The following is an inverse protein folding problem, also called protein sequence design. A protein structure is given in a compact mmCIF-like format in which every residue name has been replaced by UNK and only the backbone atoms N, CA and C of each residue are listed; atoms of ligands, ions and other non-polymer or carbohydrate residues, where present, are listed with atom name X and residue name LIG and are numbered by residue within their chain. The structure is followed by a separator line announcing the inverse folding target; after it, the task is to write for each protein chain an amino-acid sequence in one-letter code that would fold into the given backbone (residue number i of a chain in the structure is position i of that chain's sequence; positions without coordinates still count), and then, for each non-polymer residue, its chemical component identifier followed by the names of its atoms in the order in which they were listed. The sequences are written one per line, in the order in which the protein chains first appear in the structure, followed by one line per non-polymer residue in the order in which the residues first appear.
data_IF_220637702479
#
_entry.id   IF_220637702479
#
_cell.length_a   1.000
_cell.length_b   1.000
_cell.length_c   1.000
_cell.angle_alpha   90.00
_cell.angle_beta   90.00
_cell.angle_gamma   90.00
#
_symmetry.space_group_name_H-M   'P 1'
#
loop_
_entity.id
_entity.type
_entity.pdbx_description
1 polymer ?
#
# COMPACT_ATOMS: atom_id res chain seq x y z
N UNK A 1 1.55 2.78 -11.76
CA UNK A 1 0.62 2.05 -12.56
C UNK A 1 -0.73 3.26 -12.44
N UNK A 2 -1.00 3.64 -11.42
CA UNK A 2 -2.02 4.54 -11.40
C UNK A 2 -1.72 5.58 -12.46
N UNK A 3 -0.98 6.24 -12.67
CA UNK A 3 -0.52 6.82 -14.24
C UNK A 3 -0.73 6.76 -15.46
N UNK A 4 -0.29 5.32 -15.66
CA UNK A 4 -0.13 4.47 -16.75
C UNK A 4 -1.77 4.30 -16.94
N UNK A 5 -2.55 3.85 -16.16
CA UNK A 5 -4.14 4.05 -16.27
C UNK A 5 -4.96 5.07 -16.59
N UNK A 6 -4.63 6.29 -16.32
CA UNK A 6 -4.38 7.62 -16.03
C UNK A 6 -4.59 8.37 -18.12
N UNK A 7 -3.39 8.17 -17.94
CA UNK A 7 -2.90 8.34 -19.55
C UNK A 7 -3.35 7.20 -20.58
N UNK A 8 -3.87 6.09 -20.22
CA UNK A 8 -4.64 5.01 -21.58
C UNK A 8 -5.79 5.51 -21.57
N UNK A 9 -6.65 6.17 -19.82
CA UNK A 9 -7.96 6.57 -20.07
C UNK A 9 -8.12 8.06 -20.47
N UNK A 10 -7.26 8.90 -20.51
CA UNK A 10 -7.22 10.18 -20.46
C UNK A 10 -7.86 10.90 -19.47
N UNK A 11 -7.72 10.28 -18.35
CA UNK A 11 -8.05 10.91 -17.04
C UNK A 11 -7.10 11.93 -16.06
N UNK A 12 -7.94 12.81 -15.75
CA UNK A 12 -7.03 13.63 -14.52
C UNK A 12 -6.81 12.64 -13.23
N UNK A 13 -5.52 12.86 -12.94
CA UNK A 13 -5.40 12.22 -11.61
C UNK A 13 -5.47 13.28 -10.33
N UNK A 14 -5.98 12.72 -9.30
CA UNK A 14 -6.08 13.67 -7.78
C UNK A 14 -5.31 12.62 -6.91
N UNK A 15 -4.71 13.49 -6.27
CA UNK A 15 -4.04 12.80 -5.13
C UNK A 15 -4.66 13.18 -3.62
N UNK A 16 -5.45 12.42 -2.85
CA UNK A 16 -6.40 12.75 -1.52
C UNK A 16 -5.49 12.58 -0.33
N UNK A 17 -4.59 13.02 -0.01
CA UNK A 17 -4.03 13.37 1.53
C UNK A 17 -5.25 13.14 2.62
N UNK A 18 -5.51 11.82 3.30
CA UNK A 18 -6.57 11.65 4.12
C UNK A 18 -6.02 12.83 5.45
N UNK A 19 -4.94 12.54 5.94
CA UNK A 19 -4.49 13.48 7.47
C UNK A 19 -4.44 14.94 6.94
N UNK A 20 -4.54 15.44 6.09
CA UNK A 20 -4.67 16.92 5.31
C UNK A 20 -5.97 17.49 5.53
N UNK A 21 -7.46 16.83 5.52
CA UNK A 21 -8.07 16.97 5.46
C UNK A 21 -9.17 17.17 7.00
N UNK A 22 -9.68 18.41 7.36
CA UNK A 22 -9.99 18.45 8.75
C UNK A 22 -10.94 17.98 8.90
N UNK A 23 -12.42 17.35 8.40
CA UNK A 23 -13.31 16.96 8.40
C UNK A 23 -14.09 15.94 7.15
N UNK A 24 -15.04 15.37 7.68
CA UNK A 24 -15.95 14.93 6.51
C UNK A 24 -16.90 15.76 5.77
N UNK A 25 -16.79 16.76 6.20
CA UNK A 25 -17.43 18.42 4.83
C UNK A 25 -16.61 18.45 4.19
N UNK A 26 -15.27 19.06 4.99
CA UNK A 26 -13.94 19.13 3.56
C UNK A 26 -13.76 17.77 2.60
N UNK A 27 -14.07 16.52 2.88
CA UNK A 27 -13.71 15.67 2.44
C UNK A 27 -14.64 15.44 1.04
N UNK A 28 -16.03 15.76 1.69
CA UNK A 28 -17.21 15.77 0.45
C UNK A 28 -16.89 16.63 -0.65
N UNK A 29 -16.16 18.06 0.01
CA UNK A 29 -16.25 19.00 -0.64
C UNK A 29 -15.50 18.99 -1.84
N UNK A 30 -14.12 18.55 -1.15
CA UNK A 30 -12.98 18.26 -2.41
C UNK A 30 -13.55 17.28 -3.28
N UNK A 31 -14.07 16.22 -2.96
CA UNK A 31 -14.28 15.06 -3.64
C UNK A 31 -15.51 15.77 -4.56
N UNK A 32 -15.72 16.62 -4.67
CA UNK A 32 -17.02 17.16 -5.76
C UNK A 32 -16.62 18.02 -6.84
N UNK A 33 -16.01 18.55 -6.37
CA UNK A 33 -14.92 19.62 -7.24
C UNK A 33 -14.07 18.87 -7.97
N UNK A 34 -13.29 17.75 -7.87
CA UNK A 34 -13.02 16.66 -8.99
C UNK A 34 -14.03 16.30 -10.34
N UNK A 35 -12.94 16.86 -11.64
CA UNK A 35 -13.86 16.82 -12.82
C UNK A 35 -14.48 15.23 -13.06
N UNK A 36 -15.18 15.50 -13.94
CA UNK A 36 -15.63 13.84 -14.78
C UNK A 36 -14.16 13.48 -14.85
N UNK A 37 -14.44 12.19 -15.62
CA UNK A 37 -13.17 11.23 -16.01
C UNK A 37 -11.34 11.00 -15.25
N UNK A 38 -11.95 11.06 -14.31
CA UNK A 38 -11.23 11.27 -12.92
C UNK A 38 -10.25 10.10 -12.32
N UNK A 39 -9.10 9.71 -11.69
CA UNK A 39 -8.92 8.77 -11.00
C UNK A 39 -8.43 9.71 -9.55
N UNK A 40 -9.00 9.18 -8.51
CA UNK A 40 -9.02 10.16 -6.87
C UNK A 40 -8.45 8.27 -6.88
N UNK A 41 -7.27 9.06 -6.22
CA UNK A 41 -6.20 8.31 -5.76
C UNK A 41 -5.75 8.45 -3.93
N UNK A 42 -5.97 7.13 -3.02
CA UNK A 42 -5.76 7.53 -1.74
C UNK A 42 -5.38 7.07 -0.95
N UNK A 43 -3.85 6.93 -0.67
CA UNK A 43 -2.53 5.93 -0.19
C UNK A 43 -2.60 5.70 1.14
N UNK A 44 -1.87 4.67 1.38
CA UNK A 44 -1.65 4.26 3.08
C UNK A 44 -2.92 4.34 3.66
N UNK A 45 -3.56 3.62 3.84
CA UNK A 45 -5.18 3.65 4.00
C UNK A 45 -5.17 2.62 5.31
N UNK A 46 -4.01 2.11 6.00
CA UNK A 46 -3.91 0.79 6.81
C UNK A 46 -2.80 1.92 8.17
N UNK A 47 -2.25 2.98 7.51
CA UNK A 47 -1.27 3.59 8.29
C UNK A 47 -2.17 4.68 9.34
N UNK A 48 -3.65 5.02 8.69
CA UNK A 48 -4.02 6.13 9.36
C UNK A 48 -5.42 5.22 10.38
N UNK A 49 -4.85 4.82 11.58
CA UNK A 49 -5.12 3.85 12.46
C UNK A 49 -6.35 4.85 13.12
N UNK A 50 -6.82 6.08 12.82
CA UNK A 50 -7.97 6.38 13.38
C UNK A 50 -9.21 6.08 12.21
N UNK A 51 -8.83 6.08 11.18
CA UNK A 51 -9.63 5.44 9.88
C UNK A 51 -10.25 4.30 9.73
N UNK A 52 -9.31 3.35 9.90
CA UNK A 52 -9.90 1.53 9.94
C UNK A 52 -10.91 1.04 10.61
N UNK A 53 -11.05 1.89 11.87
CA UNK A 53 -12.41 1.39 12.66
C UNK A 53 -12.64 0.31 13.37
N UNK A 54 -10.72 0.27 14.21
CA UNK A 54 -10.77 -0.09 15.12
C UNK A 54 -11.79 0.34 15.97
N UNK A 55 -12.98 0.37 16.27
CA UNK A 55 -13.45 0.75 17.58
C UNK A 55 -12.27 -0.51 18.56
N UNK A 56 -11.58 0.44 19.22
CA UNK A 56 -11.57 0.52 20.55
C UNK A 56 -12.90 -0.18 21.14
N UNK A 57 -13.75 -0.74 21.49
CA UNK A 57 -14.45 -1.09 22.75
C UNK A 57 -13.86 -0.60 23.54
N UNK A 58 -14.43 0.58 23.58
CA UNK A 58 -14.71 1.33 25.19
C UNK A 58 -15.39 0.45 25.57
N UNK A 59 -14.63 -0.53 26.67
CA UNK A 59 -15.10 -1.26 27.70
C UNK A 59 -14.56 -0.24 28.67
N UNK A 60 -16.00 0.43 29.04
CA UNK A 60 -16.02 1.20 29.97
C UNK A 60 -14.80 0.90 31.00
N UNK A 61 -14.11 1.64 31.15
CA UNK A 61 -13.50 2.11 32.23
C UNK A 61 -14.10 3.01 33.17
N UNK A 62 -15.32 2.81 33.82
CA UNK A 62 -15.92 3.62 34.78
C UNK A 62 -14.78 3.71 36.26
N UNK A 63 -14.02 3.87 35.94
CA UNK A 63 -12.85 3.97 37.01
C UNK A 63 -12.44 5.63 37.47
N UNK A 64 -13.05 6.16 37.94
CA UNK A 64 -12.78 7.65 38.79
C UNK A 64 -12.09 8.27 37.91
N UNK A 65 -12.02 9.59 37.78
CA UNK A 65 -11.38 10.72 37.59
C UNK A 65 -12.02 11.88 37.51
N UNK A 66 -12.78 12.99 38.95
CA UNK A 66 -13.16 13.83 39.24
C UNK A 66 -12.80 15.08 39.26
N UNK A 67 -11.65 15.02 38.05
CA UNK A 67 -10.71 16.59 37.80
C UNK A 67 -10.76 16.86 36.64
N UNK A 68 -11.92 18.05 36.84
CA UNK A 68 -12.17 18.89 35.85
C UNK A 68 -10.90 19.23 34.65
N UNK A 69 -10.08 19.40 35.32
CA UNK A 69 -8.67 19.53 34.52
C UNK A 69 -8.22 18.77 33.19
N UNK A 70 -7.67 16.97 34.11
CA UNK A 70 -7.97 16.48 33.06
C UNK A 70 -9.25 16.42 32.03
N UNK A 71 -10.14 16.49 32.10
CA UNK A 71 -11.04 16.54 31.14
C UNK A 71 -11.00 17.39 29.81
N UNK A 72 -10.46 18.64 30.41
CA UNK A 72 -10.23 19.74 29.22
C UNK A 72 -9.03 19.58 28.21
N UNK A 73 -8.01 18.72 29.28
CA UNK A 73 -7.06 18.19 28.23
C UNK A 73 -7.20 17.52 27.39
N UNK A 74 -7.76 16.08 27.83
CA UNK A 74 -8.63 15.05 26.57
C UNK A 74 -9.26 15.25 25.51
N UNK A 75 -10.36 16.92 25.97
CA UNK A 75 -11.15 17.08 24.67
C UNK A 75 -10.18 18.07 23.95
N UNK A 76 -9.11 18.78 24.50
CA UNK A 76 -8.44 19.71 23.41
C UNK A 76 -7.05 18.89 22.88
N UNK A 77 -6.53 17.65 23.41
CA UNK A 77 -5.79 16.66 22.64
C UNK A 77 -6.98 15.95 21.47
N UNK A 78 -7.99 15.23 21.85
CA UNK A 78 -9.05 15.25 20.93
C UNK A 78 -9.69 15.79 19.46
N UNK A 79 -9.16 17.24 19.84
CA UNK A 79 -9.55 18.38 18.43
C UNK A 79 -8.13 18.35 17.58
N UNK A 80 -7.38 18.24 17.66
CA UNK A 80 -6.19 18.15 16.74
C UNK A 80 -5.53 17.04 15.65
N UNK A 81 -6.62 15.87 16.06
CA UNK A 81 -6.87 15.26 14.74
C UNK A 81 -8.10 14.72 13.49
N UNK A 82 -7.40 14.68 12.30
CA UNK A 82 -8.56 15.00 11.43
C UNK A 82 -9.79 14.08 11.70
N UNK A 83 -11.17 14.17 11.60
CA UNK A 83 -12.59 13.73 12.34
C UNK A 83 -13.18 13.33 11.29
N UNK A 84 -12.16 12.82 9.88
CA UNK A 84 -12.52 11.98 8.80
C UNK A 84 -12.23 10.60 9.07
N UNK A 85 -12.81 9.95 8.57
CA UNK A 85 -13.09 8.25 8.85
C UNK A 85 -13.14 7.65 7.32
N UNK A 86 -12.44 6.11 7.39
CA UNK A 86 -12.46 5.36 5.94
C UNK A 86 -14.17 5.19 5.84
N UNK A 87 -14.58 4.80 7.02
CA UNK A 87 -16.30 4.58 6.96
C UNK A 87 -17.02 5.85 6.17
N UNK A 88 -16.72 6.86 7.14
CA UNK A 88 -17.02 8.07 6.65
C UNK A 88 -17.13 8.94 5.00
N UNK A 89 -15.90 8.48 4.57
CA UNK A 89 -15.51 8.44 2.76
C UNK A 89 -16.19 7.35 2.50
N UNK A 90 -16.27 5.81 2.41
CA UNK A 90 -17.22 5.12 1.69
C UNK A 90 -18.95 5.55 1.40
N UNK A 91 -19.19 5.91 2.74
CA UNK A 91 -20.65 6.15 2.71
C UNK A 91 -20.57 7.47 2.47
N UNK A 92 -20.09 8.29 1.66
CA UNK A 92 -20.29 9.13 0.44
C UNK A 92 -20.18 8.69 -0.66
N UNK A 93 -19.06 7.69 -1.19
CA UNK A 93 -18.90 7.20 -2.25
C UNK A 93 -19.87 6.38 -2.61
N UNK A 94 -20.64 5.65 -1.80
CA UNK A 94 -21.59 4.18 -1.96
C UNK A 94 -22.99 5.32 -2.14
N UNK A 95 -23.44 6.28 -1.55
CA UNK A 95 -24.18 7.15 -1.33
C UNK A 95 -24.62 8.23 -2.70
N UNK A 96 -24.79 9.11 -2.42
CA UNK A 96 -25.30 10.25 -3.54
C UNK A 96 -24.33 10.31 -4.52
N UNK A 97 -23.34 9.77 -4.56
CA UNK A 97 -22.62 10.08 -5.68
C UNK A 97 -22.54 9.11 -6.82
N UNK A 98 -22.83 7.88 -6.80
CA UNK A 98 -23.22 6.99 -7.01
C UNK A 98 -23.71 7.40 -8.59
N UNK A 99 -24.67 7.96 -8.52
CA UNK A 99 -26.21 8.36 -8.80
C UNK A 99 -25.86 9.43 -9.60
N UNK A 100 -24.23 10.19 -9.75
CA UNK A 100 -24.12 11.65 -10.47
C UNK A 100 -23.50 11.43 -12.13
N UNK A 101 -23.84 10.38 -12.69
CA UNK A 101 -23.25 9.46 -14.15
C UNK A 101 -22.26 10.32 -14.30
N UNK A 102 -21.03 10.98 -13.21
CA UNK A 102 -19.75 10.95 -13.80
C UNK A 102 -18.62 9.84 -13.93
N UNK A 103 -18.10 9.36 -14.75
CA UNK A 103 -17.30 8.56 -14.71
C UNK A 103 -15.58 8.92 -13.82
N UNK A 104 -15.77 7.89 -12.70
CA UNK A 104 -14.68 8.17 -11.88
C UNK A 104 -14.19 7.33 -11.31
N UNK A 105 -12.55 6.93 -11.01
CA UNK A 105 -12.41 5.14 -10.53
C UNK A 105 -11.71 5.85 -9.39
N UNK A 106 -11.74 5.44 -8.33
CA UNK A 106 -11.14 5.67 -6.83
C UNK A 106 -9.92 4.47 -6.67
N UNK A 107 -9.23 4.99 -6.72
CA UNK A 107 -7.85 3.72 -5.94
C UNK A 107 -7.49 4.29 -4.66
N UNK A 108 -7.63 2.97 -3.81
CA UNK A 108 -7.39 2.69 -2.79
C UNK A 108 -5.35 2.17 -2.64
N UNK A 109 -4.70 2.33 -1.87
CA UNK A 109 -3.55 1.60 -1.98
C UNK A 109 -3.36 1.37 -0.17
N UNK A 110 -3.05 -0.13 0.19
CA UNK A 110 -2.96 -0.69 1.14
C UNK A 110 -1.44 -1.50 1.78
N UNK A 111 -0.47 -1.72 2.35
CA UNK A 111 0.60 -2.78 2.52
C UNK A 111 -0.03 -3.83 3.40
N UNK A 112 -1.50 -3.54 4.35
CA UNK A 112 -1.59 -4.43 5.45
C UNK A 112 -3.48 -4.33 5.29
N UNK A 113 -4.05 -5.19 4.35
CA UNK A 113 -5.48 -5.34 4.01
C UNK A 113 -5.73 -5.80 5.71
N UNK A 114 -5.43 -6.50 6.02
CA UNK A 114 -5.82 -7.53 7.38
C UNK A 114 -5.92 -6.39 8.55
N UNK A 115 -5.43 -5.17 8.59
CA UNK A 115 -5.98 -4.01 9.43
C UNK A 115 -7.41 -3.50 8.85
N UNK A 116 -7.67 -3.30 7.73
CA UNK A 116 -8.79 -3.05 7.19
C UNK A 116 -10.36 -3.82 7.46
N UNK A 117 -11.03 -2.83 8.01
CA UNK A 117 -12.43 -3.86 8.07
C UNK A 117 -13.39 -4.14 7.66
N UNK A 118 -13.53 -5.60 7.61
CA UNK A 118 -13.92 -6.30 6.29
C UNK A 118 -15.34 -5.93 5.79
N UNK A 119 -16.08 -4.71 6.62
CA UNK A 119 -17.49 -3.82 5.77
C UNK A 119 -16.85 -2.82 4.71
N UNK A 120 -15.67 -2.68 4.81
CA UNK A 120 -15.17 -1.32 3.89
C UNK A 120 -14.87 -2.14 2.83
N UNK A 121 -14.03 -3.27 2.82
CA UNK A 121 -13.52 -3.99 1.65
C UNK A 121 -14.59 -4.92 0.76
N UNK A 122 -15.85 -4.57 1.26
CA UNK A 122 -16.82 -5.39 0.43
C UNK A 122 -17.44 -5.60 -0.70
N UNK A 123 -17.89 -6.17 -1.57
CA UNK A 123 -18.33 -5.73 -2.99
C UNK A 123 -19.36 -4.46 -3.15
N UNK A 124 -19.67 -3.49 -4.11
CA UNK A 124 -20.10 -2.41 -3.87
C UNK A 124 -19.86 -1.31 -3.35
N UNK A 125 -18.79 -1.79 -2.37
CA UNK A 125 -17.73 -0.49 -1.99
C UNK A 125 -16.22 -0.26 -2.84
N UNK A 126 -15.56 -1.39 -2.35
CA UNK A 126 -13.83 -2.01 -3.57
C UNK A 126 -14.97 -2.78 -4.49
N UNK A 127 -14.59 -2.98 -5.61
CA UNK A 127 -14.97 -3.74 -6.61
C UNK A 127 -14.12 -4.67 -6.87
N UNK A 128 -13.00 -4.23 -7.11
CA UNK A 128 -11.64 -4.97 -7.60
C UNK A 128 -10.41 -4.75 -6.58
N UNK A 129 -10.18 -5.91 -6.49
CA UNK A 129 -8.93 -6.20 -5.55
C UNK A 129 -7.91 -6.86 -6.50
N UNK A 130 -6.56 -5.96 -6.43
CA UNK A 130 -5.64 -6.27 -7.04
C UNK A 130 -4.51 -6.04 -6.07
N UNK A 131 -4.09 -7.49 -6.25
CA UNK A 131 -2.80 -7.84 -4.87
C UNK A 131 -1.66 -7.32 -6.09
N UNK A 132 -0.56 -6.59 -5.42
CA UNK A 132 0.84 -5.96 -5.75
C UNK A 132 1.70 -7.51 -5.47
N UNK A 133 1.93 -8.58 -6.02
CA UNK A 133 2.93 -9.38 -5.18
C UNK A 133 4.53 -9.29 -5.59
N UNK A 134 5.32 -10.44 -4.97
CA UNK A 134 6.76 -10.02 -5.24
C UNK A 134 7.34 -10.47 -6.93
N UNK A 135 8.55 -10.02 -7.36
CA UNK A 135 9.01 -10.34 -8.89
C UNK A 135 8.80 -12.00 -9.13
N UNK A 136 7.75 -12.31 -10.32
CA UNK A 136 8.43 -13.20 -10.65
C UNK A 136 9.04 -13.55 -12.04
N UNK A 137 9.56 -14.56 -12.68
CA UNK A 137 10.21 -14.96 -13.90
C UNK A 137 9.61 -14.02 -14.49
N UNK A 138 8.47 -14.01 -15.40
CA UNK A 138 7.64 -13.30 -16.29
C UNK A 138 7.80 -11.68 -15.60
N UNK A 139 7.72 -11.30 -14.87
CA UNK A 139 8.13 -9.63 -14.50
C UNK A 139 9.19 -9.37 -14.85
N UNK A 140 10.41 -10.50 -14.56
CA UNK A 140 12.10 -10.05 -14.70
C UNK A 140 12.32 -10.27 -16.06
N UNK A 141 11.11 -10.87 -16.82
CA UNK A 141 11.44 -10.77 -17.91
C UNK A 141 11.10 -9.47 -19.03
N UNK A 142 10.48 -9.11 -18.38
CA UNK A 142 9.69 -7.47 -18.88
C UNK A 142 11.12 -6.45 -18.22
N UNK A 143 11.16 -6.44 -17.41
CA UNK A 143 12.47 -5.76 -16.47
C UNK A 143 13.81 -5.64 -17.34
N UNK A 144 13.95 -7.11 -17.43
CA UNK A 144 15.29 -6.99 -18.66
C UNK A 144 15.27 -6.74 -20.00
N UNK A 145 13.85 -7.00 -20.94
CA UNK A 145 13.69 -6.41 -22.19
C UNK A 145 13.35 -4.00 -21.99
N UNK A 146 12.95 -4.18 -20.43
CA UNK A 146 12.76 -2.84 -20.65
C UNK A 146 14.55 -1.90 -20.23
N UNK A 147 14.78 -2.42 -19.55
CA UNK A 147 16.67 -1.88 -18.85
C UNK A 147 17.60 -2.00 -19.90
N UNK A 148 17.19 -3.49 -20.29
CA UNK A 148 18.35 -3.97 -21.04
C UNK A 148 18.47 -4.45 -22.22
N UNK A 149 16.94 -4.16 -22.94
CA UNK A 149 17.18 -4.74 -23.76
C UNK A 149 16.98 -6.11 -24.23
N UNK A 150 17.29 -7.22 -23.40
CA UNK A 150 17.18 -8.32 -23.90
C UNK A 150 16.63 -9.28 -22.97
N UNK A 151 16.16 -10.17 -23.85
CA UNK A 151 14.77 -11.29 -24.10
C UNK A 151 15.11 -12.61 -23.85
N UNK A 152 16.45 -13.23 -24.17
CA UNK A 152 17.50 -14.12 -23.20
C UNK A 152 18.86 -14.15 -23.09
N UNK A 153 19.28 -14.98 -21.83
CA UNK A 153 20.16 -14.64 -21.57
C UNK A 153 20.95 -16.34 -21.13
N UNK A 154 22.14 -16.71 -20.88
CA UNK A 154 22.32 -18.18 -20.44
C UNK A 154 21.89 -17.95 -18.86
N UNK A 155 21.94 -16.66 -17.87
CA UNK A 155 21.93 -16.49 -16.58
C UNK A 155 20.02 -16.79 -16.08
N UNK A 156 19.26 -16.60 -16.81
CA UNK A 156 18.24 -16.55 -16.93
C UNK A 156 16.98 -17.60 -16.53
N UNK A 157 18.22 -18.37 -16.70
CA UNK A 157 17.53 -19.90 -15.52
C UNK A 157 17.72 -20.23 -14.47
N UNK A 158 18.94 -19.53 -14.27
CA UNK A 158 19.53 -19.20 -12.96
C UNK A 158 18.56 -17.99 -11.99
N UNK A 159 18.02 -16.94 -12.60
CA UNK A 159 17.64 -16.19 -12.22
C UNK A 159 15.83 -16.26 -12.00
N UNK A 160 15.55 -17.22 -12.66
CA UNK A 160 13.98 -17.52 -12.58
C UNK A 160 14.04 -18.57 -11.53
N UNK A 161 14.82 -19.50 -11.49
CA UNK A 161 14.77 -20.50 -10.28
C UNK A 161 14.97 -19.90 -8.75
N UNK A 162 15.93 -18.55 -8.67
CA UNK A 162 16.38 -17.77 -7.39
C UNK A 162 14.90 -17.44 -7.27
N UNK A 163 14.39 -16.40 -7.91
CA UNK A 163 13.18 -15.77 -7.93
C UNK A 163 11.65 -17.23 -7.34
N UNK A 164 11.55 -17.94 -8.07
CA UNK A 164 10.78 -19.01 -7.29
C UNK A 164 11.32 -19.30 -5.33
N UNK A 165 12.47 -18.74 -5.37
CA UNK A 165 12.91 -19.71 -3.95
C UNK A 165 13.06 -18.07 -3.21
N UNK A 166 13.16 -17.14 -3.60
CA UNK A 166 13.05 -15.91 -3.02
C UNK A 166 12.41 -14.21 -3.15
N UNK A 167 11.42 -14.23 -1.91
CA UNK A 167 11.20 -13.00 -2.64
C UNK A 167 11.53 -11.59 -2.27
N UNK A 168 11.40 -11.05 -3.88
CA UNK A 168 12.14 -9.95 -3.87
C UNK A 168 11.45 -8.64 -4.70
N UNK A 169 10.93 -7.25 -4.45
CA UNK A 169 10.03 -6.74 -5.15
C UNK A 169 10.42 -6.38 -6.61
N UNK A 170 9.32 -6.03 -7.40
CA UNK A 170 9.92 -5.52 -8.88
C UNK A 170 10.77 -4.35 -8.91
N UNK A 171 10.47 -2.97 -7.60
CA UNK A 171 11.46 -2.02 -7.62
C UNK A 171 12.99 -2.72 -7.42
N UNK A 172 12.99 -3.50 -6.42
CA UNK A 172 14.73 -3.99 -5.86
C UNK A 172 15.14 -4.49 -7.15
N UNK A 173 14.21 -5.79 -7.90
CA UNK A 173 14.78 -6.09 -9.54
C UNK A 173 15.19 -5.22 -10.49
N UNK A 174 14.08 -4.39 -10.29
CA UNK A 174 14.55 -3.06 -11.77
C UNK A 174 16.41 -2.41 -10.82
N UNK A 175 16.16 -1.81 -9.75
CA UNK A 175 17.30 -1.21 -9.30
C UNK A 175 18.83 -2.05 -9.37
N UNK A 176 18.68 -3.21 -9.35
CA UNK A 176 19.85 -4.24 -9.74
C UNK A 176 20.15 -4.57 -11.31
N UNK A 177 18.86 -3.94 -12.16
CA UNK A 177 19.12 -4.36 -13.50
C UNK A 177 19.23 -3.08 -14.29
N UNK A 178 19.15 -1.93 -13.40
CA UNK A 178 19.39 -0.51 -14.40
C UNK A 178 20.94 -0.51 -14.35
N UNK A 179 21.98 0.02 -15.66
CA UNK A 179 22.76 0.05 -15.27
C UNK A 179 23.58 1.47 -14.70
N UNK A 180 24.41 1.29 -13.92
CA UNK A 180 24.90 2.46 -13.23
C UNK A 180 26.20 3.22 -14.38
N UNK A 181 26.44 2.93 -15.05
CA UNK A 181 27.49 3.76 -15.81
C UNK A 181 27.42 2.99 -17.36
N UNK A 182 27.80 4.10 -18.39
CA UNK A 182 27.70 3.13 -20.27
C UNK A 182 28.86 2.12 -19.75
N UNK A 183 29.21 2.00 -18.66
CA UNK A 183 30.56 0.48 -19.05
C UNK A 183 29.68 -0.78 -18.05
N UNK A 184 28.96 -0.67 -18.01
CA UNK A 184 27.63 -1.79 -16.97
C UNK A 184 26.82 -2.87 -17.94
N UNK A 185 27.68 -4.04 -18.69
CA UNK A 185 27.24 -4.79 -19.61
C UNK A 185 25.83 -5.74 -19.13
N UNK A 186 25.14 -6.16 -19.71
CA UNK A 186 24.08 -6.92 -19.59
C UNK A 186 24.55 -7.74 -18.30
N UNK A 187 25.73 -8.33 -18.52
CA UNK A 187 26.23 -9.58 -17.94
C UNK A 187 26.09 -9.33 -16.57
N UNK A 188 27.13 -8.11 -16.03
CA UNK A 188 27.09 -7.22 -14.43
C UNK A 188 26.22 -7.60 -14.06
N UNK A 189 24.83 -6.30 -14.87
CA UNK A 189 23.69 -6.12 -14.41
C UNK A 189 22.83 -7.54 -13.52
N UNK A 190 22.98 -8.52 -14.76
CA UNK A 190 22.26 -10.06 -13.92
C UNK A 190 23.07 -10.82 -13.09
N UNK A 191 24.88 -10.28 -13.27
CA UNK A 191 25.22 -11.07 -11.90
C UNK A 191 25.17 -10.32 -10.41
N UNK A 192 24.89 -8.79 -10.81
CA UNK A 192 24.20 -7.93 -9.65
C UNK A 192 23.10 -8.50 -8.95
N UNK A 193 22.02 -8.70 -10.21
CA UNK A 193 21.08 -8.97 -9.46
C UNK A 193 20.61 -10.65 -8.89
N UNK A 194 21.46 -11.54 -9.56
CA UNK A 194 21.92 -12.86 -8.71
C UNK A 194 22.45 -12.27 -6.82
N UNK A 195 23.29 -11.48 -7.17
CA UNK A 195 24.25 -11.65 -6.02
C UNK A 195 23.10 -11.07 -4.79
N UNK A 196 22.36 -10.13 -5.00
CA UNK A 196 21.17 -8.93 -4.46
C UNK A 196 20.10 -10.29 -3.46
N UNK A 197 19.75 -11.37 -4.43
CA UNK A 197 18.65 -12.66 -4.75
C UNK A 197 19.89 -13.58 -3.34
N UNK A 198 20.91 -13.75 -3.39
CA UNK A 198 21.99 -14.61 -2.69
C UNK A 198 21.55 -13.87 -1.07
N UNK A 199 21.99 -12.43 -0.90
CA UNK A 199 21.86 -11.66 0.03
C UNK A 199 20.31 -12.13 0.89
N UNK A 200 19.58 -11.61 -0.35
CA UNK A 200 18.32 -11.44 0.08
C UNK A 200 17.53 -12.94 0.84
N UNK A 201 18.26 -13.85 0.54
CA UNK A 201 17.89 -15.21 0.71
C UNK A 201 18.69 -15.49 2.08
N UNK A 202 19.88 -15.46 2.20
CA UNK A 202 20.51 -15.25 3.42
C UNK A 202 19.47 -14.64 4.47
N UNK A 203 19.72 -13.53 4.05
CA UNK A 203 18.36 -12.67 5.43
C UNK A 203 17.88 -13.01 5.76
N UNK A 204 16.94 -13.43 4.70
CA UNK A 204 15.72 -14.45 5.01
C UNK A 204 15.93 -15.32 5.96
N UNK A 205 16.52 -16.42 5.89
CA UNK A 205 16.78 -17.48 6.67
C UNK A 205 17.46 -17.13 7.59
N UNK A 206 17.94 -15.90 7.61
CA UNK A 206 18.54 -15.66 9.57
C UNK A 206 17.21 -15.14 10.06
N UNK A 207 16.34 -14.30 9.04
CA UNK A 207 15.28 -13.84 10.37
C UNK A 207 13.99 -14.88 10.43
N UNK A 208 14.41 -16.27 9.66
CA UNK A 208 13.34 -17.33 10.29
C UNK A 208 13.85 -17.44 11.32
N UNK A 209 15.06 -17.90 11.12
CA UNK A 209 15.76 -18.64 12.54
C UNK A 209 15.69 -17.73 14.06
N UNK A 210 15.35 -16.12 13.87
CA UNK A 210 15.55 -15.53 15.13
C UNK A 210 13.73 -15.60 15.18
N UNK A 211 13.07 -15.32 14.63
CA UNK A 211 11.31 -15.61 14.68
C UNK A 211 11.12 -16.63 15.54
N UNK A 212 11.85 -18.33 14.91
CA UNK A 212 11.42 -19.12 15.33
C UNK A 212 12.26 -19.19 16.90
N UNK A 213 13.24 -19.02 17.23
CA UNK A 213 13.60 -18.44 18.37
C UNK A 213 13.21 -17.83 19.42
N UNK A 214 12.28 -16.76 19.14
CA UNK A 214 11.34 -15.93 19.84
C UNK A 214 10.37 -16.53 19.61
N UNK A 215 9.47 -17.79 19.40
CA UNK A 215 8.38 -17.93 19.32
C UNK A 215 8.35 -19.08 20.61
N UNK A 216 9.65 -19.82 20.15
CA UNK A 216 9.54 -21.07 21.17
C UNK A 216 10.33 -20.28 23.12
N UNK A 217 10.36 -18.86 23.05
CA UNK A 217 11.16 -18.25 24.30
C UNK A 217 9.60 -17.74 24.37
N UNK A 218 8.49 -17.49 24.09
CA UNK A 218 7.30 -17.11 24.51
C UNK A 218 5.93 -17.96 24.58
N UNK A 219 6.32 -19.07 24.14
CA UNK A 219 5.35 -20.57 24.75
C UNK A 219 5.94 -20.81 25.66
N UNK A 220 6.71 -20.73 26.87
CA UNK A 220 7.20 -21.13 28.07
C UNK A 220 6.36 -20.32 29.40
N UNK A 221 5.41 -19.52 28.92
CA UNK A 221 4.95 -18.79 29.90
C UNK A 221 3.29 -18.99 30.43
#
# INVERSE_FOLDING_TARGET
MIAAMANLLEYDIYDLELASVNDNTDLRKLLIETSSKSIIVIEDIDCSLDLTGQRKDKKDDKEDEKDPIKQMEKMKKKKKGSEVTLSGLLNFIDGLWSACGRERLIVFTTNHIEKLDPALIRRGRMDKHIEMSYCCFETFKVLAKNYLDVETHELFATIGRMLGETDMTPADVAECLMPKSDEEDVEVCLKKLIKCLEDAKEAARVKAQEDARIKAEEGHI
#
